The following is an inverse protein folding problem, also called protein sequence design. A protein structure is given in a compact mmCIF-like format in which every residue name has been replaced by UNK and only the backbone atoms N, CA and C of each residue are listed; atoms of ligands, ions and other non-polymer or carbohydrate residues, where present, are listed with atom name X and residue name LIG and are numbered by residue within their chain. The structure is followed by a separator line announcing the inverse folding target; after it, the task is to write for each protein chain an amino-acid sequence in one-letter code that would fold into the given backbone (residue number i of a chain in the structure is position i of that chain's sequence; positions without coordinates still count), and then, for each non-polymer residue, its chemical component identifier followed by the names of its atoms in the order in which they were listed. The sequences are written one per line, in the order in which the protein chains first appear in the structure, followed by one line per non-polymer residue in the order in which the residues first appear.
data_IF_583111287888
#
_entry.id   IF_583111287888
#
_cell.length_a   1.000
_cell.length_b   1.000
_cell.length_c   1.000
_cell.angle_alpha   90.00
_cell.angle_beta   90.00
_cell.angle_gamma   90.00
#
_symmetry.space_group_name_H-M   'P 1'
#
loop_
_entity.id
_entity.type
_entity.pdbx_description
1 polymer ?
#
# COMPACT_ATOMS: atom_id res chain seq x y z
N UNK A 1 -21.44 -17.68 -35.56
CA UNK A 1 -20.50 -16.45 -34.50
C UNK A 1 -19.74 -16.14 -35.37
N UNK A 2 -20.22 -14.72 -35.52
CA UNK A 2 -19.61 -13.63 -35.79
C UNK A 2 -18.55 -12.97 -35.38
N UNK A 3 -17.51 -12.66 -35.97
CA UNK A 3 -16.47 -11.97 -35.50
C UNK A 3 -16.36 -11.05 -34.56
N UNK A 4 -17.54 -9.34 -35.99
CA UNK A 4 -17.89 -8.30 -35.40
C UNK A 4 -18.70 -8.65 -34.02
N UNK A 5 -19.27 -9.36 -33.57
CA UNK A 5 -20.02 -9.99 -32.41
C UNK A 5 -18.80 -9.54 -31.13
N UNK A 6 -17.97 -9.99 -31.59
CA UNK A 6 -16.87 -10.12 -30.14
C UNK A 6 -15.82 -9.04 -30.65
N UNK A 7 -15.71 -8.00 -31.46
CA UNK A 7 -14.98 -6.99 -31.29
C UNK A 7 -15.67 -5.81 -30.75
N UNK A 8 -17.19 -5.87 -31.23
CA UNK A 8 -18.35 -4.94 -30.85
C UNK A 8 -18.84 -5.03 -29.55
N UNK A 9 -18.05 -6.20 -28.26
CA UNK A 9 -19.06 -6.55 -27.36
C UNK A 9 -18.60 -5.59 -26.29
N UNK A 10 -19.48 -4.65 -25.40
CA UNK A 10 -18.87 -4.00 -24.43
C UNK A 10 -19.60 -4.43 -23.20
N UNK A 11 -18.92 -5.64 -22.95
CA UNK A 11 -19.21 -6.13 -21.43
C UNK A 11 -18.90 -5.33 -20.10
N UNK A 12 -19.74 -4.92 -19.81
CA UNK A 12 -19.34 -4.56 -18.12
C UNK A 12 -18.25 -5.35 -17.75
N UNK A 13 -17.21 -4.99 -17.35
CA UNK A 13 -16.00 -6.55 -17.08
C UNK A 13 -16.52 -6.37 -15.73
N UNK A 14 -17.39 -7.93 -14.98
CA UNK A 14 -17.63 -7.78 -13.64
C UNK A 14 -15.73 -7.81 -12.84
N UNK A 15 -15.59 -7.05 -11.91
CA UNK A 15 -14.55 -7.54 -10.87
C UNK A 15 -14.35 -9.18 -10.69
N UNK A 16 -12.98 -9.45 -10.86
CA UNK A 16 -13.08 -10.82 -10.86
C UNK A 16 -13.08 -11.59 -9.73
N UNK A 17 -14.02 -12.63 -9.85
CA UNK A 17 -14.87 -13.56 -8.48
C UNK A 17 -14.06 -14.84 -8.25
N UNK A 18 -12.90 -15.14 -8.67
CA UNK A 18 -12.04 -16.36 -8.34
C UNK A 18 -11.49 -16.21 -7.12
N UNK A 19 -12.14 -16.74 -6.17
CA UNK A 19 -11.43 -17.24 -4.63
C UNK A 19 -10.84 -16.27 -4.38
N UNK A 20 -10.65 -16.05 -2.74
CA UNK A 20 -10.15 -15.23 -1.72
C UNK A 20 -8.42 -15.77 -1.85
N UNK A 21 -7.77 -14.59 -2.76
CA UNK A 21 -6.35 -14.38 -2.69
C UNK A 21 -5.87 -14.66 -1.39
N UNK A 22 -4.53 -14.93 -1.80
CA UNK A 22 -3.28 -15.06 -0.34
C UNK A 22 -3.99 -14.35 1.28
N UNK A 23 -4.32 -15.22 2.16
CA UNK A 23 -5.30 -14.69 3.29
C UNK A 23 -4.94 -13.93 3.87
N UNK A 24 -4.15 -12.94 3.75
CA UNK A 24 -3.58 -11.52 4.17
C UNK A 24 -4.32 -11.09 5.67
N UNK A 25 -5.39 -11.01 5.86
CA UNK A 25 -6.28 -11.16 7.12
C UNK A 25 -6.29 -11.74 8.13
N UNK A 26 -5.65 -13.04 7.57
CA UNK A 26 -5.89 -14.51 9.13
C UNK A 26 -4.87 -13.93 9.79
N UNK A 27 -4.72 -13.87 10.77
CA UNK A 27 -3.43 -13.45 11.91
C UNK A 27 -2.23 -14.19 11.90
N UNK A 28 -2.20 -15.28 12.09
CA UNK A 28 -1.00 -16.09 11.69
C UNK A 28 -0.49 -16.00 10.12
N UNK A 29 -1.30 -16.07 9.22
CA UNK A 29 -0.59 -15.39 8.46
C UNK A 29 -0.12 -14.18 7.97
N UNK A 30 -0.87 -13.62 8.78
CA UNK A 30 -0.10 -11.50 8.51
C UNK A 30 1.04 -11.53 9.27
N UNK A 31 1.20 -12.25 10.26
CA UNK A 31 2.23 -12.54 11.14
C UNK A 31 3.59 -12.77 10.39
N UNK A 32 3.53 -14.00 9.51
CA UNK A 32 4.94 -14.74 8.34
C UNK A 32 5.02 -13.56 7.92
N UNK A 33 3.51 -12.79 6.80
CA UNK A 33 4.36 -12.33 6.25
C UNK A 33 4.83 -10.82 6.55
N UNK A 34 4.42 -10.38 7.59
CA UNK A 34 5.16 -9.19 8.22
C UNK A 34 7.02 -9.90 8.05
N UNK A 35 7.39 -10.93 8.73
CA UNK A 35 8.65 -10.95 8.62
C UNK A 35 9.03 -10.78 6.97
N UNK A 36 8.29 -10.92 6.20
CA UNK A 36 8.68 -11.67 4.55
C UNK A 36 8.78 -9.88 4.23
N UNK A 37 7.93 -8.90 4.93
CA UNK A 37 7.94 -7.39 4.13
C UNK A 37 9.04 -6.42 5.25
N UNK A 38 9.42 -7.48 6.44
CA UNK A 38 10.89 -6.68 6.81
C UNK A 38 12.26 -7.09 6.62
N UNK A 39 12.06 -8.60 5.65
CA UNK A 39 13.35 -9.09 5.03
C UNK A 39 13.73 -7.95 4.32
N UNK A 40 15.46 -8.01 4.15
CA UNK A 40 16.37 -7.30 3.16
C UNK A 40 16.82 -8.16 1.98
N UNK A 41 16.60 -9.27 2.46
CA UNK A 41 16.97 -10.29 1.28
C UNK A 41 16.43 -10.96 0.05
N UNK A 42 14.93 -10.08 -0.03
CA UNK A 42 14.35 -10.15 -1.18
C UNK A 42 13.37 -9.02 -1.15
N UNK A 43 12.75 -8.94 -2.71
CA UNK A 43 11.47 -7.87 -2.87
C UNK A 43 10.33 -8.93 -3.02
N UNK A 44 9.84 -9.98 -2.04
CA UNK A 44 8.93 -10.63 -2.33
C UNK A 44 7.46 -10.08 -1.78
N UNK A 45 7.59 -9.47 -0.69
CA UNK A 45 6.50 -9.32 0.13
C UNK A 45 6.49 -7.13 0.31
N UNK A 46 7.51 -6.63 0.33
CA UNK A 46 8.41 -5.75 0.15
C UNK A 46 9.43 -5.18 -0.26
N UNK A 47 9.57 -4.24 -1.04
CA UNK A 47 10.76 -3.92 -1.65
C UNK A 47 11.98 -3.25 -0.78
N UNK A 48 13.07 -3.84 -1.22
CA UNK A 48 13.80 -3.62 -0.18
C UNK A 48 14.42 -2.35 0.05
N UNK A 49 14.86 -2.00 1.54
CA UNK A 49 14.91 -0.46 1.63
C UNK A 49 15.43 0.84 0.63
N UNK A 50 16.82 0.05 0.16
CA UNK A 50 17.29 0.95 -1.12
C UNK A 50 16.18 1.46 -2.00
N UNK A 51 15.58 0.20 -2.71
CA UNK A 51 14.39 1.26 -3.91
C UNK A 51 13.38 1.98 -3.35
N UNK A 52 13.17 1.20 -1.85
CA UNK A 52 11.67 2.13 -1.20
C UNK A 52 12.55 3.74 -0.79
N UNK A 53 13.58 3.71 -0.47
CA UNK A 53 14.24 5.26 -0.33
C UNK A 53 13.81 5.96 -1.74
N UNK A 54 14.73 5.21 -3.03
CA UNK A 54 14.81 5.98 -3.69
C UNK A 54 13.51 6.07 -4.60
N UNK A 55 12.44 5.50 -4.46
CA UNK A 55 11.12 5.70 -4.76
C UNK A 55 10.52 7.30 -4.06
N UNK A 56 11.11 6.87 -2.58
CA UNK A 56 10.50 8.05 -1.81
C UNK A 56 11.09 9.40 -1.99
N UNK A 57 12.85 9.53 -2.40
CA UNK A 57 13.16 10.27 -2.89
C UNK A 57 12.58 11.08 -4.32
N UNK A 58 12.20 10.45 -5.17
CA UNK A 58 11.66 10.38 -6.45
C UNK A 58 9.84 11.59 -5.95
N UNK A 59 9.34 10.47 -5.43
CA UNK A 59 8.11 11.29 -5.13
C UNK A 59 8.06 12.14 -4.11
N UNK A 60 9.11 12.63 -3.25
CA UNK A 60 9.38 13.99 -2.68
C UNK A 60 9.82 15.16 -3.57
N UNK A 61 10.78 14.41 -3.99
CA UNK A 61 11.49 15.54 -4.58
C UNK A 61 10.86 16.32 -6.29
N UNK A 62 10.17 15.26 -7.18
CA UNK A 62 9.84 15.21 -8.18
C UNK A 62 8.15 15.20 -8.24
N UNK A 63 7.57 14.71 -8.08
CA UNK A 63 5.97 14.50 -7.68
C UNK A 63 5.43 15.61 -7.04
N UNK A 64 5.84 15.65 -5.86
CA UNK A 64 5.51 16.16 -4.32
C UNK A 64 6.16 18.13 -4.80
N UNK A 65 6.94 18.19 -4.94
CA UNK A 65 8.22 19.34 -5.30
C UNK A 65 8.65 19.88 -3.83
N UNK A 66 8.89 18.78 -3.14
CA UNK A 66 9.07 18.59 -1.65
C UNK A 66 8.09 19.69 -0.77
N UNK A 67 6.80 19.68 -1.19
CA UNK A 67 5.79 20.50 -0.59
C UNK A 67 4.99 19.58 0.37
N UNK A 68 4.48 20.09 1.92
CA UNK A 68 3.59 19.13 2.76
C UNK A 68 2.33 18.88 1.72
N UNK A 69 2.12 17.63 2.03
CA UNK A 69 1.11 17.11 1.26
C UNK A 69 0.47 15.70 2.15
N UNK A 70 -1.10 15.80 2.16
CA UNK A 70 -1.66 14.21 2.10
C UNK A 70 -1.91 13.39 1.32
N UNK A 71 -1.27 12.23 2.14
CA UNK A 71 -0.80 11.24 0.99
C UNK A 71 -1.63 9.48 1.09
N UNK A 72 -2.25 9.24 0.65
CA UNK A 72 -2.77 7.99 1.06
C UNK A 72 -2.23 6.58 0.11
N UNK A 73 -2.12 6.05 1.14
CA UNK A 73 -0.96 4.65 1.17
C UNK A 73 -2.03 3.30 1.01
N UNK A 74 -2.14 2.42 -0.54
CA UNK A 74 -3.28 1.76 -0.39
C UNK A 74 -2.04 0.33 -0.55
N UNK A 75 -2.70 -0.69 0.24
CA UNK A 75 -1.98 -1.82 0.79
C UNK A 75 -0.55 -1.20 1.29
N UNK A 76 -0.54 -0.27 1.97
CA UNK A 76 0.64 -0.02 2.66
C UNK A 76 1.58 -0.82 3.73
N UNK A 77 1.01 -2.32 3.93
CA UNK A 77 1.75 -3.35 4.58
C UNK A 77 2.08 -2.54 5.78
N UNK A 78 3.30 -2.54 6.09
CA UNK A 78 3.97 -2.44 7.03
C UNK A 78 4.56 -0.95 7.68
N UNK A 79 3.89 -0.05 6.46
CA UNK A 79 3.99 1.30 6.54
C UNK A 79 5.49 1.91 6.06
N UNK A 80 6.23 1.31 5.26
CA UNK A 80 7.26 1.64 4.61
C UNK A 80 7.37 2.85 4.24
N UNK A 81 6.31 2.88 3.17
CA UNK A 81 6.72 4.16 2.19
C UNK A 81 6.31 5.37 3.13
N UNK A 82 4.60 5.52 3.67
CA UNK A 82 4.50 6.36 4.99
C UNK A 82 5.01 6.87 5.79
N UNK A 83 6.05 5.73 6.66
CA UNK A 83 6.78 6.22 7.99
C UNK A 83 8.34 7.13 7.45
N UNK A 84 8.35 6.69 6.25
CA UNK A 84 9.43 7.77 5.25
C UNK A 84 8.69 9.39 4.84
N UNK A 85 7.71 8.94 4.42
CA UNK A 85 7.08 10.24 3.54
C UNK A 85 7.06 11.08 4.53
N UNK A 86 6.52 10.94 6.21
CA UNK A 86 5.88 11.56 7.08
C UNK A 86 7.19 12.39 7.46
N UNK A 87 8.54 11.49 7.83
CA UNK A 87 9.50 12.12 7.69
C UNK A 87 10.34 13.09 7.30
N UNK A 88 9.54 13.36 5.95
CA UNK A 88 9.66 14.25 5.21
C UNK A 88 9.00 15.46 5.07
N UNK A 89 7.88 15.88 6.09
CA UNK A 89 6.99 16.85 6.54
C UNK A 89 5.63 15.90 5.58
N UNK A 90 5.58 15.01 5.03
CA UNK A 90 4.23 14.81 4.55
C UNK A 90 2.93 14.35 5.69
N UNK A 91 1.91 14.30 5.35
CA UNK A 91 0.99 14.06 6.42
C UNK A 91 -0.07 12.34 5.39
N UNK A 92 0.67 11.09 6.00
CA UNK A 92 0.09 10.32 5.53
C UNK A 92 -1.18 9.45 6.35
N UNK A 93 -1.64 8.67 5.49
CA UNK A 93 -2.73 7.90 5.64
C UNK A 93 -2.36 6.59 5.28
N UNK A 94 -2.29 5.17 5.95
CA UNK A 94 -2.22 3.65 5.12
C UNK A 94 -3.22 3.30 5.17
N UNK A 95 -3.79 2.18 4.41
CA UNK A 95 -4.59 1.39 4.30
C UNK A 95 -4.06 0.06 4.16
N UNK A 96 -4.28 -0.84 4.63
CA UNK A 96 -3.97 -2.61 4.58
C UNK A 96 -4.33 -3.31 5.21
N UNK A 97 -5.18 -4.67 4.95
CA UNK A 97 -5.86 -5.49 5.03
C UNK A 97 -5.16 -6.52 5.98
N UNK A 98 -4.09 -6.33 6.29
CA UNK A 98 -3.10 -7.26 7.10
C UNK A 98 -2.90 -6.66 8.61
N UNK A 99 -3.58 -7.54 9.78
CA UNK A 99 -3.58 -7.39 10.67
C UNK A 99 -2.13 -6.80 11.71
N UNK A 100 -1.38 -7.92 11.37
CA UNK A 100 0.24 -7.79 12.04
C UNK A 100 0.76 -7.03 11.29
N UNK A 101 0.23 -6.02 9.66
CA UNK A 101 1.27 -5.22 9.52
C UNK A 101 0.72 -3.98 9.83
N UNK A 102 -0.52 -3.45 10.16
CA UNK A 102 -1.05 -2.38 10.38
C UNK A 102 -0.57 -2.11 12.13
N UNK A 103 -0.79 -2.81 12.10
CA UNK A 103 -0.41 -3.27 13.95
C UNK A 103 1.28 -2.61 13.83
N UNK A 104 2.39 -3.55 13.43
CA UNK A 104 3.51 -2.75 13.02
C UNK A 104 3.64 -0.94 12.63
N UNK A 105 3.02 -1.49 11.85
CA UNK A 105 3.08 0.58 11.69
C UNK A 105 2.38 1.53 12.40
N UNK A 106 1.07 0.85 12.56
CA UNK A 106 1.10 1.61 14.09
C UNK A 106 1.95 2.07 15.09
N UNK A 107 2.38 1.41 15.98
CA UNK A 107 3.77 1.48 16.51
C UNK A 107 4.62 2.09 15.83
N UNK A 108 5.37 1.98 14.69
CA UNK A 108 6.91 2.45 14.33
C UNK A 108 6.30 4.22 14.12
N UNK A 109 5.09 4.35 13.64
CA UNK A 109 4.83 5.83 13.84
C UNK A 109 4.61 5.89 15.23
N UNK A 110 3.94 6.00 16.23
CA UNK A 110 3.85 6.17 17.51
C UNK A 110 5.53 6.10 18.12
N UNK A 111 6.38 5.23 18.33
CA UNK A 111 7.39 5.52 18.33
C UNK A 111 8.42 6.48 17.78
N UNK A 112 7.96 7.20 16.76
CA UNK A 112 8.99 7.63 15.59
C UNK A 112 8.22 8.90 15.82
N UNK A 113 7.12 9.56 16.55
CA UNK A 113 5.90 10.45 16.71
C UNK A 113 5.76 11.12 15.03
N UNK A 114 5.02 10.06 13.70
CA UNK A 114 5.36 10.50 12.98
C UNK A 114 3.63 10.73 12.61
N UNK A 115 3.51 11.92 11.71
CA UNK A 115 1.97 12.11 11.14
C UNK A 115 1.31 11.15 10.35
N UNK A 116 1.52 9.75 11.01
CA UNK A 116 0.90 8.67 10.15
C UNK A 116 -0.74 8.30 11.43
N UNK A 117 -1.69 7.75 9.85
CA UNK A 117 -2.60 6.88 10.11
C UNK A 117 -2.63 5.56 9.80
N UNK A 118 -3.20 4.59 10.49
CA UNK A 118 -3.15 3.91 9.36
C UNK A 118 -4.73 2.71 9.99
N UNK A 119 -5.21 2.09 8.85
CA UNK A 119 -6.23 1.51 9.14
C UNK A 119 -5.97 -0.27 8.51
N UNK A 120 -6.79 -0.46 9.37
CA UNK A 120 -6.81 -2.42 9.13
C UNK A 120 -8.61 -1.98 8.04
N UNK A 121 -8.43 -2.22 7.30
CA UNK A 121 -9.61 -2.16 6.11
C UNK A 121 -9.25 -3.07 4.59
N UNK A 122 -10.24 -3.64 4.15
CA UNK A 122 -10.59 -4.01 2.99
C UNK A 122 -10.14 -2.95 1.97
N UNK A 123 -9.83 -2.84 1.16
CA UNK A 123 -9.88 -1.39 0.10
C UNK A 123 -10.67 -1.86 -1.46
N UNK A 124 -11.41 -3.18 -1.05
CA UNK A 124 -12.54 -3.41 -1.99
C UNK A 124 -13.77 -2.64 -1.37
N UNK A 125 -14.10 -2.27 0.01
CA UNK A 125 -15.06 -1.65 0.37
C UNK A 125 -14.72 -0.26 1.60
N UNK A 126 -13.25 -0.08 1.71
CA UNK A 126 -12.93 1.07 2.69
C UNK A 126 -13.64 2.02 1.60
N UNK A 127 -14.08 3.43 2.69
CA UNK A 127 -14.28 4.51 2.42
C UNK A 127 -12.79 5.37 2.21
N UNK A 128 -12.23 5.71 1.36
CA UNK A 128 -11.12 6.71 1.11
C UNK A 128 -11.55 8.20 1.77
N UNK A 129 -10.96 8.74 2.38
CA UNK A 129 -10.40 10.36 2.80
C UNK A 129 -9.87 10.31 1.13
N UNK A 130 -10.47 11.75 0.73
CA UNK A 130 -10.00 12.86 -0.13
C UNK A 130 -8.75 13.00 -0.30
N UNK A 131 -7.37 12.17 -0.06
CA UNK A 131 -5.95 12.39 -0.37
C UNK A 131 -5.65 14.00 -1.60
N UNK A 132 -4.31 14.61 -1.44
CA UNK A 132 -3.73 15.10 -2.55
C UNK A 132 -3.29 14.17 -3.35
N UNK A 133 -2.88 12.78 -2.73
CA UNK A 133 -2.48 11.84 -3.45
C UNK A 133 -2.42 10.19 -2.70
N UNK A 134 -2.89 9.68 -4.02
CA UNK A 134 -2.81 8.29 -3.78
C UNK A 134 -1.96 7.16 -4.41
N UNK A 135 -0.95 6.37 -3.53
CA UNK A 135 -0.15 5.76 -3.93
C UNK A 135 -0.42 4.15 -3.64
N UNK A 136 0.13 3.50 -4.53
CA UNK A 136 0.12 2.20 -4.15
C UNK A 136 0.96 1.52 -4.79
N UNK A 137 1.41 0.57 -3.81
CA UNK A 137 2.97 0.08 -4.81
C UNK A 137 2.99 -1.63 -4.65
N UNK A 138 2.54 -2.50 -6.26
CA UNK A 138 2.45 -3.50 -5.73
C UNK A 138 3.91 -4.08 -5.82
N UNK A 139 3.92 -5.29 -4.91
CA UNK A 139 4.85 -6.27 -5.02
C UNK A 139 5.56 -6.30 -6.54
N UNK A 140 6.37 -6.04 -7.12
CA UNK A 140 6.56 -6.08 -8.55
C UNK A 140 7.62 -7.33 -8.59
N UNK A 141 6.96 -8.13 -9.40
CA UNK A 141 7.31 -9.59 -10.46
C UNK A 141 8.30 -9.21 -11.33
#
# INVERSE_FOLDING_TARGET
MNLLTIVQRTPLPEPWAEGDKIPWHDPDFSRRMLQEHLSQEHDAASRRMHRIDAHVAWIHGTLLQQAPTNVLDLACGPGLYCSRLARLGHTCTGIDFGPASVAYAKEQAELAGLACTFRLDDLRSAVLATPTICLGFGAAR
#
